data_IF_937974751347
#
_entry.id   IF_937974751347
#
_cell.length_a   1.000
_cell.length_b   1.000
_cell.length_c   1.000
_cell.angle_alpha   90.00
_cell.angle_beta   90.00
_cell.angle_gamma   90.00
#
_symmetry.space_group_name_H-M   'P 1'
#
loop_
_entity.id
_entity.type
_entity.pdbx_description
1 polymer ?
#
# COMPACT_ATOMS: atom_id res chain seq x y z
N UNK A 1 34.63 -15.31 34.03
CA UNK A 1 33.87 -16.75 34.13
C UNK A 1 32.61 -16.45 33.68
N UNK A 2 32.87 -17.17 32.04
CA UNK A 2 31.31 -17.05 31.83
C UNK A 2 30.31 -18.08 31.82
N UNK A 3 29.63 -17.69 32.55
CA UNK A 3 28.08 -17.77 33.34
C UNK A 3 27.05 -18.94 32.08
N UNK A 4 26.67 -20.34 32.22
CA UNK A 4 26.38 -20.71 31.50
C UNK A 4 24.56 -20.97 31.16
N UNK A 5 24.41 -19.90 32.23
CA UNK A 5 22.73 -19.94 32.43
C UNK A 5 22.23 -19.13 31.44
N UNK A 6 22.66 -18.04 30.55
CA UNK A 6 22.47 -16.90 29.81
C UNK A 6 22.11 -17.54 28.69
N UNK A 7 22.98 -18.70 28.08
CA UNK A 7 22.55 -19.49 26.96
C UNK A 7 21.94 -19.83 26.57
N UNK A 8 21.23 -20.89 27.51
CA UNK A 8 19.91 -21.54 27.53
C UNK A 8 18.94 -20.70 27.55
N UNK A 9 18.62 -19.63 28.03
CA UNK A 9 17.58 -18.80 27.75
C UNK A 9 17.49 -17.96 26.38
N UNK A 10 18.40 -18.08 25.88
CA UNK A 10 18.63 -17.37 24.60
C UNK A 10 18.02 -17.64 23.49
N UNK A 11 18.95 -19.13 23.47
CA UNK A 11 18.38 -20.35 22.58
C UNK A 11 16.94 -20.21 22.31
N UNK A 12 16.35 -20.60 24.31
CA UNK A 12 14.73 -20.81 24.11
C UNK A 12 14.08 -19.44 23.32
N UNK A 13 14.62 -18.40 24.13
CA UNK A 13 13.88 -17.27 23.16
C UNK A 13 14.10 -17.67 21.40
N UNK A 14 15.44 -17.45 21.06
CA UNK A 14 15.17 -17.67 19.71
C UNK A 14 14.75 -19.07 19.02
N UNK A 15 14.37 -20.07 19.46
CA UNK A 15 13.43 -21.39 18.75
C UNK A 15 11.98 -20.72 19.17
N UNK A 16 11.27 -19.64 20.08
CA UNK A 16 10.26 -19.45 20.17
C UNK A 16 9.94 -18.03 19.11
N UNK A 17 11.01 -17.39 18.90
CA UNK A 17 10.65 -16.18 17.53
C UNK A 17 10.97 -16.05 16.18
N UNK A 18 12.07 -17.38 16.03
CA UNK A 18 12.37 -18.19 14.73
C UNK A 18 11.15 -18.62 14.12
N UNK A 19 10.09 -19.20 15.08
CA UNK A 19 9.07 -20.52 14.24
C UNK A 19 8.07 -20.03 14.60
N UNK A 20 7.36 -18.68 15.20
CA UNK A 20 6.28 -18.29 14.93
C UNK A 20 6.22 -17.05 13.69
N UNK A 21 5.91 -17.97 12.75
CA UNK A 21 5.64 -17.51 11.27
C UNK A 21 5.69 -16.16 10.45
N UNK A 22 6.65 -15.88 10.09
CA UNK A 22 6.43 -14.79 8.70
C UNK A 22 5.08 -15.08 7.74
N UNK A 23 4.38 -16.18 8.20
CA UNK A 23 3.26 -16.52 7.71
C UNK A 23 2.07 -16.07 8.53
N UNK A 24 1.68 -15.14 9.11
CA UNK A 24 0.55 -14.40 9.87
C UNK A 24 -0.52 -15.06 9.99
N UNK A 25 -1.11 -15.65 11.13
CA UNK A 25 -2.45 -16.42 11.36
C UNK A 25 -3.41 -15.74 10.42
N UNK A 26 -4.11 -16.44 9.68
CA UNK A 26 -5.05 -15.74 9.16
C UNK A 26 -5.95 -15.14 9.67
N UNK A 27 -6.26 -15.50 10.90
CA UNK A 27 -7.27 -14.62 11.49
C UNK A 27 -6.67 -13.06 11.96
N UNK A 28 -5.25 -12.92 12.04
CA UNK A 28 -4.69 -11.67 12.40
C UNK A 28 -4.67 -10.74 10.98
N UNK A 29 -4.21 -11.22 9.67
CA UNK A 29 -4.33 -10.69 8.47
C UNK A 29 -6.01 -10.10 7.75
N UNK A 30 -6.77 -11.24 8.67
CA UNK A 30 -8.17 -10.91 8.43
C UNK A 30 -8.52 -9.32 9.28
N UNK A 31 -8.22 -9.71 10.52
CA UNK A 31 -8.39 -8.45 11.43
C UNK A 31 -7.84 -7.10 10.53
N UNK A 32 -6.17 -6.94 10.08
CA UNK A 32 -5.73 -6.04 9.69
C UNK A 32 -6.61 -5.18 8.61
N UNK A 33 -6.98 -6.67 7.59
CA UNK A 33 -8.19 -6.03 6.35
C UNK A 33 -9.06 -5.44 6.81
N UNK A 34 -9.22 -5.64 7.98
CA UNK A 34 -10.79 -5.03 8.31
C UNK A 34 -10.60 -3.97 9.29
N UNK A 35 -9.34 -3.56 9.82
CA UNK A 35 -8.77 -2.34 10.47
C UNK A 35 -8.64 -1.25 8.97
N UNK A 36 -8.23 -2.01 8.35
CA UNK A 36 -7.56 -0.73 6.93
C UNK A 36 -9.08 -0.57 6.19
N UNK A 37 -10.16 -1.10 6.38
CA UNK A 37 -11.41 -1.03 5.07
C UNK A 37 -12.00 0.15 6.33
N UNK A 38 -12.00 0.38 7.54
CA UNK A 38 -12.47 0.79 8.19
C UNK A 38 -11.92 2.35 8.25
N UNK A 39 -10.29 2.15 8.26
CA UNK A 39 -9.44 3.33 8.15
C UNK A 39 -10.25 3.93 6.57
N UNK A 40 -10.24 3.68 5.90
CA UNK A 40 -10.17 4.14 4.44
C UNK A 40 -11.69 4.65 4.68
N UNK A 41 -12.92 4.22 5.43
CA UNK A 41 -14.47 4.55 5.25
C UNK A 41 -13.85 5.86 6.26
N UNK A 42 -13.56 6.09 7.02
CA UNK A 42 -13.63 7.29 8.18
C UNK A 42 -12.74 8.12 7.08
N UNK A 43 -11.54 7.87 6.47
CA UNK A 43 -10.69 9.04 5.83
C UNK A 43 -12.27 9.61 4.81
N UNK A 44 -13.12 8.73 4.19
CA UNK A 44 -13.74 9.37 2.96
C UNK A 44 -14.69 10.02 3.86
N UNK A 45 -15.24 9.31 4.84
CA UNK A 45 -16.37 10.09 5.85
C UNK A 45 -15.80 11.93 6.19
N UNK A 46 -14.67 11.79 6.66
CA UNK A 46 -13.71 12.87 7.30
C UNK A 46 -14.07 14.13 5.92
N UNK A 47 -13.20 13.90 5.10
CA UNK A 47 -13.37 14.46 3.48
C UNK A 47 -14.89 14.80 3.04
N UNK A 48 -15.60 13.83 3.31
CA UNK A 48 -17.73 14.47 3.11
C UNK A 48 -17.87 15.27 4.08
N UNK A 49 -17.14 15.17 5.73
CA UNK A 49 -17.77 16.15 6.38
C UNK A 49 -16.99 17.50 5.94
N UNK A 50 -16.18 17.33 5.48
CA UNK A 50 -15.02 18.78 5.20
C UNK A 50 -15.72 19.67 4.20
N UNK A 51 -16.54 18.55 2.82
CA UNK A 51 -17.21 19.29 1.65
C UNK A 51 -18.29 19.87 2.49
N UNK A 52 -19.28 19.17 2.82
CA UNK A 52 -20.48 19.37 3.02
C UNK A 52 -20.33 20.68 4.19
N UNK A 53 -19.47 20.62 5.10
CA UNK A 53 -19.37 21.67 5.89
C UNK A 53 -18.70 23.11 5.32
N UNK A 54 -18.12 23.11 3.98
CA UNK A 54 -18.11 24.40 2.97
C UNK A 54 -19.33 24.40 2.42
N UNK A 55 -20.16 23.55 1.98
CA UNK A 55 -21.62 24.11 1.49
C UNK A 55 -22.27 25.20 2.59
N UNK A 56 -22.26 24.48 4.17
CA UNK A 56 -23.24 25.25 5.00
C UNK A 56 -22.46 26.13 5.33
N UNK A 57 -21.42 26.35 5.06
CA UNK A 57 -20.78 27.77 5.49
C UNK A 57 -21.11 28.81 4.36
N UNK A 58 -20.83 28.48 3.32
CA UNK A 58 -21.98 29.25 2.13
C UNK A 58 -23.10 29.37 2.37
N UNK A 59 -24.17 28.77 2.75
CA UNK A 59 -25.57 28.57 2.97
C UNK A 59 -25.76 29.65 3.69
N UNK A 60 -24.63 29.22 4.67
CA UNK A 60 -25.11 30.86 6.30
C UNK A 60 -25.01 31.93 5.57
N UNK A 61 -23.78 31.82 5.15
CA UNK A 61 -23.53 33.35 4.42
C UNK A 61 -24.68 33.97 3.36
N UNK A 62 -25.10 33.08 2.41
CA UNK A 62 -25.96 33.78 1.60
C UNK A 62 -27.26 34.55 2.75
N UNK A 63 -27.13 33.44 3.34
CA UNK A 63 -28.70 33.94 4.35
C UNK A 63 -28.73 35.58 4.92
N UNK A 64 -27.15 35.53 5.09
CA UNK A 64 -26.35 36.98 6.13
C UNK A 64 -26.64 37.78 5.26
N UNK A 65 -26.11 37.41 3.78
CA UNK A 65 -26.30 38.71 2.30
C UNK A 65 -27.95 39.04 1.91
N UNK A 66 -28.88 38.24 2.09
CA UNK A 66 -30.22 38.33 1.44
C UNK A 66 -30.61 38.75 2.88
N UNK A 67 -30.27 39.12 4.03
CA UNK A 67 -30.94 39.81 5.19
C UNK A 67 -30.47 41.15 4.77
N UNK A 68 -29.41 40.97 4.60
CA UNK A 68 -28.65 42.48 4.53
C UNK A 68 -28.88 43.43 3.56
N UNK A 69 -28.94 42.46 1.98
CA UNK A 69 -29.85 43.06 1.00
C UNK A 69 -31.30 43.96 1.51
N UNK A 70 -32.37 42.97 1.85
CA UNK A 70 -33.58 43.14 2.21
C UNK A 70 -33.00 44.61 3.45
N UNK A 71 -32.63 44.51 4.00
CA UNK A 71 -32.95 45.78 5.28
C UNK A 71 -31.93 47.11 4.26
N UNK A 72 -30.76 47.10 3.36
CA UNK A 72 -30.23 48.10 2.60
C UNK A 72 -31.76 48.84 1.34
N UNK A 73 -32.28 47.34 1.21
CA UNK A 73 -33.45 48.07 0.31
C UNK A 73 -34.57 48.56 0.92
N UNK A 74 -34.52 48.16 1.91
CA UNK A 74 -35.94 48.97 2.98
C UNK A 74 -35.47 50.82 3.40
N UNK A 75 -33.83 50.43 3.60
CA UNK A 75 -33.40 51.92 4.36
C UNK A 75 -33.05 52.90 2.86
N UNK A 76 -32.36 52.34 1.81
CA UNK A 76 -32.69 53.11 0.43
C UNK A 76 -34.03 53.58 0.17
N UNK A 77 -35.18 52.52 0.18
CA UNK A 77 -36.40 53.48 -0.29
C UNK A 77 -36.97 54.45 0.64
N UNK A 78 -36.58 54.45 2.20
CA UNK A 78 -37.40 55.38 3.14
C UNK A 78 -36.01 56.57 3.13
N UNK A 79 -35.07 56.39 2.20
CA UNK A 79 -34.13 57.80 2.23
C UNK A 79 -34.57 58.21 1.09
N UNK A 80 -35.06 57.86 0.01
CA UNK A 80 -35.96 58.31 -0.73
C UNK A 80 -37.06 59.16 -0.86
N UNK A 81 -38.09 58.12 -0.43
CA UNK A 81 -39.22 58.64 0.44
C UNK A 81 -38.82 60.09 1.09
N UNK A 82 -38.16 60.18 2.08
CA UNK A 82 -37.77 61.06 2.84
C UNK A 82 -37.37 62.34 1.94
N UNK A 83 -36.53 61.90 0.92
CA UNK A 83 -35.99 63.32 -0.11
C UNK A 83 -37.29 63.48 -0.62
N UNK A 84 -38.10 62.90 -1.05
CA UNK A 84 -39.60 63.16 -2.15
C UNK A 84 -40.40 64.05 -0.70
N UNK A 85 -40.60 63.48 -0.10
CA UNK A 85 -41.21 64.35 0.69
C UNK A 85 -40.96 65.95 1.26
N UNK A 86 -39.16 65.84 2.06
CA UNK A 86 -38.86 66.91 1.61
C UNK A 86 -38.77 68.42 0.33
N UNK A 87 -38.40 67.32 -0.63
CA UNK A 87 -38.92 68.10 -1.42
C UNK A 87 -40.36 68.87 -2.08
N UNK A 88 -41.31 67.94 -1.66
CA UNK A 88 -42.34 68.66 -1.86
C UNK A 88 -43.19 69.66 -0.73
N UNK A 89 -42.35 69.53 0.27
CA UNK A 89 -42.34 71.23 1.56
C UNK A 89 -41.82 71.92 1.41
N UNK A 90 -40.56 71.87 -0.17
CA UNK A 90 -40.01 73.24 -0.52
C UNK A 90 -38.36 73.24 0.24
N UNK A 91 -37.80 72.06 1.03
CA UNK A 91 -36.57 72.31 2.07
C UNK A 91 -35.52 71.39 1.12
N UNK A 92 -35.24 72.46 0.28
CA UNK A 92 -33.83 71.85 -1.18
C UNK A 92 -32.71 71.03 0.10
N UNK A 93 -32.43 71.83 1.09
CA UNK A 93 -31.28 71.42 1.50
C UNK A 93 -31.33 69.44 2.69
N UNK A 94 -32.55 69.51 3.01
CA UNK A 94 -32.78 68.42 3.72
C UNK A 94 -32.78 67.17 2.78
N UNK A 95 -33.87 68.05 1.22
CA UNK A 95 -33.91 66.88 -0.11
C UNK A 95 -32.68 65.99 -0.30
N UNK A 96 -31.52 67.13 -0.13
CA UNK A 96 -30.51 66.93 -0.84
C UNK A 96 -29.73 65.71 -0.05
N UNK A 97 -29.53 66.28 1.80
CA UNK A 97 -28.76 65.54 2.70
C UNK A 97 -29.79 63.84 2.48
N UNK A 98 -30.97 63.84 1.97
CA UNK A 98 -31.31 62.27 2.17
C UNK A 98 -30.96 61.71 0.82
N UNK A 99 -31.24 62.10 -0.46
CA UNK A 99 -30.43 61.76 -1.46
C UNK A 99 -29.21 61.17 -1.35
N UNK A 100 -28.16 62.08 -0.90
CA UNK A 100 -26.72 61.83 -0.90
C UNK A 100 -26.69 60.20 0.15
N UNK A 101 -27.76 60.40 1.00
CA UNK A 101 -28.02 59.21 1.88
C UNK A 101 -28.20 57.99 1.59
N UNK A 102 -29.48 57.74 0.50
CA UNK A 102 -30.08 57.03 -0.44
C UNK A 102 -28.77 56.72 -1.58
N UNK A 103 -27.73 57.00 -2.46
CA UNK A 103 -26.77 57.36 -3.01
C UNK A 103 -25.89 56.09 -2.26
N UNK A 104 -25.21 56.40 -1.28
CA UNK A 104 -24.75 56.15 0.17
C UNK A 104 -25.38 54.45 -0.38
N UNK A 105 -26.39 54.26 0.46
CA UNK A 105 -26.56 52.98 0.84
C UNK A 105 -27.33 52.23 -0.49
N UNK A 106 -27.53 53.06 -1.41
CA UNK A 106 -27.58 52.15 -2.85
C UNK A 106 -26.43 51.05 -3.04
N UNK A 107 -25.19 52.67 -3.12
CA UNK A 107 -24.15 51.54 -3.45
C UNK A 107 -23.92 50.57 -2.69
N UNK A 108 -23.83 50.19 -1.79
CA UNK A 108 -23.97 49.15 -0.27
C UNK A 108 -24.64 47.97 -1.01
N UNK A 109 -25.67 48.58 -1.17
CA UNK A 109 -26.61 47.85 -1.79
C UNK A 109 -25.99 46.72 -2.60
N UNK A 110 -25.59 47.55 -3.97
CA UNK A 110 -25.11 46.89 -4.68
C UNK A 110 -23.84 45.79 -4.63
N UNK A 111 -22.94 46.64 -3.91
CA UNK A 111 -21.98 45.72 -3.23
C UNK A 111 -22.10 44.54 -2.76
N UNK A 112 -23.29 44.57 -1.85
CA UNK A 112 -23.91 43.00 -1.45
C UNK A 112 -24.37 41.79 -2.74
N UNK A 113 -24.86 42.76 -3.21
CA UNK A 113 -25.80 42.21 -4.36
C UNK A 113 -24.68 41.22 -5.41
N UNK A 114 -23.40 41.67 -5.55
CA UNK A 114 -22.40 41.16 -6.30
C UNK A 114 -22.24 40.03 -5.00
N UNK A 115 -21.75 40.44 -4.14
CA UNK A 115 -21.25 39.48 -3.39
C UNK A 115 -22.22 38.23 -3.05
N UNK A 116 -23.44 38.61 -3.24
CA UNK A 116 -24.83 37.63 -2.89
C UNK A 116 -24.79 36.42 -4.49
N UNK A 117 -24.59 37.02 -5.36
CA UNK A 117 -24.24 36.35 -6.61
C UNK A 117 -23.00 35.53 -6.78
N UNK A 118 -22.15 36.17 -6.35
CA UNK A 118 -20.74 35.32 -6.66
C UNK A 118 -20.51 34.03 -5.03
N UNK A 119 -21.37 33.93 -4.27
CA UNK A 119 -21.43 33.04 -3.52
C UNK A 119 -22.74 32.02 -3.25
N UNK A 120 -23.69 32.74 -4.53
CA UNK A 120 -24.68 32.03 -5.02
C UNK A 120 -24.01 30.59 -6.19
N UNK A 121 -23.00 31.74 -6.95
CA UNK A 121 -22.59 30.32 -7.53
C UNK A 121 -21.32 29.15 -6.87
N UNK A 122 -20.91 29.97 -5.87
CA UNK A 122 -19.69 28.86 -5.23
C UNK A 122 -20.59 27.96 -4.15
N UNK A 123 -21.96 28.55 -4.10
CA UNK A 123 -22.47 27.59 -3.22
C UNK A 123 -22.85 26.52 -4.47
N UNK A 124 -24.09 26.43 -5.21
CA UNK A 124 -24.07 25.73 -6.69
C UNK A 124 -23.07 24.95 -6.48
N UNK A 125 -21.63 25.37 -6.67
CA UNK A 125 -20.84 24.40 -6.96
C UNK A 125 -20.42 23.38 -5.76
N UNK A 126 -20.39 23.75 -4.43
CA UNK A 126 -19.92 22.89 -3.13
C UNK A 126 -21.33 22.12 -2.84
N UNK A 127 -22.80 22.72 -3.30
CA UNK A 127 -23.89 21.62 -3.78
C UNK A 127 -23.50 20.27 -4.61
N UNK A 128 -23.00 20.38 -5.51
CA UNK A 128 -22.88 19.44 -6.60
C UNK A 128 -21.18 18.46 -5.75
N UNK A 129 -20.48 18.73 -4.80
CA UNK A 129 -19.46 18.74 -4.80
C UNK A 129 -19.60 17.58 -3.47
N UNK A 130 -20.75 18.12 -2.69
CA UNK A 130 -21.52 17.91 -1.38
C UNK A 130 -22.28 16.37 -1.94
N UNK A 131 -22.85 16.55 -2.57
CA UNK A 131 -23.85 14.99 -3.24
C UNK A 131 -22.51 14.72 -4.28
N UNK A 132 -21.84 14.33 -4.39
CA UNK A 132 -20.59 13.31 -5.19
C UNK A 132 -19.93 12.60 -3.91
N UNK A 133 -19.61 13.94 -2.63
CA UNK A 133 -19.01 13.40 -1.44
C UNK A 133 -19.56 12.20 -0.50
N UNK A 134 -20.87 12.85 -0.26
CA UNK A 134 -22.16 11.99 0.09
C UNK A 134 -22.38 10.55 -0.68
N UNK A 135 -22.54 10.40 -1.87
CA UNK A 135 -22.55 9.34 -3.00
C UNK A 135 -21.23 8.29 -2.75
N UNK A 136 -20.02 9.23 -2.48
CA UNK A 136 -18.84 8.24 -2.41
C UNK A 136 -19.10 7.07 -0.84
N UNK A 137 -19.54 8.71 0.25
CA UNK A 137 -19.82 8.08 1.61
C UNK A 137 -20.62 6.68 1.53
N UNK A 138 -21.54 6.57 1.29
CA UNK A 138 -22.61 5.84 1.09
C UNK A 138 -22.00 4.58 0.42
N UNK A 139 -21.30 4.60 -1.10
CA UNK A 139 -21.05 3.80 -1.32
C UNK A 139 -19.53 2.84 -0.61
N UNK A 140 -19.07 3.40 -0.21
CA UNK A 140 -17.92 3.46 1.27
C UNK A 140 -18.38 2.49 2.48
N UNK A 141 -19.81 3.22 2.86
CA UNK A 141 -20.45 2.29 3.78
C UNK A 141 -21.11 0.51 3.41
N UNK A 142 -21.39 0.72 2.34
CA UNK A 142 -22.05 -0.44 1.67
C UNK A 142 -20.77 -1.33 1.02
N UNK A 143 -19.68 -1.01 0.82
CA UNK A 143 -17.99 -2.02 0.47
C UNK A 143 -18.25 -2.48 1.98
N UNK A 144 -17.55 -1.54 2.79
CA UNK A 144 -17.60 -1.79 4.76
C UNK A 144 -18.69 -3.21 4.79
N UNK A 145 -19.63 -2.45 4.82
CA UNK A 145 -20.87 -3.82 5.54
C UNK A 145 -20.20 -4.88 4.28
N UNK A 146 -20.21 -5.36 3.13
CA UNK A 146 -19.71 -6.41 2.14
C UNK A 146 -18.77 -7.16 3.06
N UNK A 147 -17.61 -5.97 2.94
CA UNK A 147 -16.31 -7.07 3.55
C UNK A 147 -17.03 -7.46 4.82
N UNK A 148 -17.44 -6.52 6.03
CA UNK A 148 -17.83 -7.08 7.24
C UNK A 148 -18.03 -8.55 7.10
N UNK A 149 -18.98 -8.75 6.41
CA UNK A 149 -19.72 -9.94 6.08
C UNK A 149 -19.28 -11.08 5.44
N UNK A 150 -18.33 -10.90 4.79
CA UNK A 150 -17.14 -11.87 3.82
C UNK A 150 -16.22 -11.94 5.42
N UNK A 151 -15.57 -10.99 6.14
CA UNK A 151 -14.93 -11.45 7.28
C UNK A 151 -15.33 -12.56 8.09
N UNK A 152 -16.51 -11.87 8.41
CA UNK A 152 -17.59 -12.87 9.73
C UNK A 152 -17.62 -14.35 8.90
N UNK A 153 -17.60 -14.52 7.89
CA UNK A 153 -17.88 -15.93 7.30
C UNK A 153 -16.45 -16.74 6.84
N UNK A 154 -15.43 -15.89 6.62
CA UNK A 154 -13.75 -16.35 6.55
C UNK A 154 -13.24 -16.72 8.04
N UNK A 155 -13.87 -16.08 9.06
CA UNK A 155 -13.56 -15.88 10.69
C UNK A 155 -13.97 -17.27 11.26
N UNK A 156 -14.99 -17.95 11.03
CA UNK A 156 -15.80 -19.18 10.69
C UNK A 156 -15.03 -20.16 10.27
N UNK A 157 -14.77 -20.11 9.12
CA UNK A 157 -14.26 -20.96 8.03
C UNK A 157 -12.42 -21.31 8.94
N UNK A 158 -11.93 -20.26 9.00
CA UNK A 158 -10.30 -20.13 10.02
C UNK A 158 -10.74 -20.77 11.20
N UNK A 159 -12.11 -21.30 11.99
CA UNK A 159 -11.80 -21.53 13.75
C UNK A 159 -12.07 -23.05 13.47
N UNK A 160 -12.92 -23.19 11.99
CA UNK A 160 -13.02 -24.70 11.74
C UNK A 160 -12.08 -25.80 11.76
N UNK A 161 -10.75 -24.69 10.61
CA UNK A 161 -9.67 -25.20 10.30
C UNK A 161 -9.28 -25.76 11.41
N UNK A 162 -8.68 -24.45 12.48
CA UNK A 162 -8.08 -24.61 13.39
C UNK A 162 -8.74 -25.52 14.50
N UNK A 163 -10.19 -26.19 14.74
CA UNK A 163 -9.80 -27.29 15.25
C UNK A 163 -9.70 -28.35 14.89
N UNK A 164 -9.78 -28.45 13.26
CA UNK A 164 -9.40 -29.85 12.37
C UNK A 164 -8.09 -30.00 12.67
N UNK A 165 -7.11 -28.68 12.57
CA UNK A 165 -5.86 -28.51 12.87
C UNK A 165 -5.06 -29.27 14.43
N UNK A 166 -5.69 -28.85 15.25
CA UNK A 166 -6.12 -29.19 16.64
C UNK A 166 -6.34 -30.91 17.14
N UNK A 167 -7.33 -31.26 16.56
CA UNK A 167 -7.75 -32.81 16.65
C UNK A 167 -6.51 -33.32 15.79
N UNK A 168 -6.58 -33.02 14.33
CA UNK A 168 -5.22 -33.75 14.02
C UNK A 168 -4.15 -33.83 14.75
N UNK A 169 -4.07 -32.84 15.29
CA UNK A 169 -1.89 -32.43 16.14
C UNK A 169 -2.87 -33.73 17.32
N UNK A 170 -3.74 -32.99 18.17
CA UNK A 170 -3.44 -34.24 19.38
C UNK A 170 -3.68 -36.09 18.57
N UNK A 171 -4.36 -36.23 17.45
CA UNK A 171 -4.65 -37.66 17.39
C UNK A 171 -3.16 -37.86 16.76
N UNK A 172 -2.47 -37.20 16.35
CA UNK A 172 -0.68 -37.34 16.05
C UNK A 172 -0.07 -37.75 17.44
N UNK A 173 -0.13 -37.06 18.11
CA UNK A 173 0.24 -36.86 19.64
C UNK A 173 0.15 -38.46 20.39
N UNK A 174 -1.74 -38.80 19.97
CA UNK A 174 -1.95 -39.92 20.71
C UNK A 174 -1.45 -41.36 19.58
N UNK A 175 -0.98 -40.78 18.23
CA UNK A 175 -0.62 -42.26 17.68
C UNK A 175 0.73 -42.16 18.17
N UNK A 176 1.66 -41.57 18.44
CA UNK A 176 3.29 -41.09 19.25
C UNK A 176 2.89 -41.52 20.16
N UNK A 177 1.98 -41.78 21.30
CA UNK A 177 1.73 -42.13 22.82
C UNK A 177 1.21 -43.29 22.64
N UNK A 178 0.46 -44.22 21.55
CA UNK A 178 -0.30 -45.32 21.71
C UNK A 178 0.60 -46.29 21.02
N UNK A 179 1.78 -45.95 20.19
CA UNK A 179 2.75 -46.91 19.96
C UNK A 179 3.65 -47.12 21.18
N UNK A 180 3.12 -46.54 22.29
CA UNK A 180 4.51 -47.26 24.28
C UNK A 180 3.73 -48.88 23.27
N UNK A 181 4.34 -49.84 22.89
CA UNK A 181 4.84 -51.13 22.61
C UNK A 181 6.28 -51.08 23.39
N UNK A 182 6.66 -49.76 24.25
CA UNK A 182 8.06 -50.07 24.87
C UNK A 182 8.42 -50.37 25.46
N UNK A 183 8.28 -51.66 25.16
CA UNK A 183 9.30 -52.83 25.75
C UNK A 183 9.87 -53.35 24.24
N UNK A 184 11.44 -52.49 24.13
CA UNK A 184 12.09 -53.49 23.25
C UNK A 184 12.22 -54.10 23.05
N UNK A 185 11.51 -55.15 21.75
CA UNK A 185 11.85 -56.38 21.36
C UNK A 185 13.56 -56.61 21.27
N UNK A 186 13.39 -57.46 21.55
CA UNK A 186 14.95 -58.09 20.66
C UNK A 186 15.35 -58.51 19.59
N UNK A 187 14.64 -57.96 18.52
CA UNK A 187 14.29 -57.72 16.99
C UNK A 187 14.68 -56.27 17.02
N UNK A 188 14.08 -55.34 17.60
CA UNK A 188 14.28 -53.46 17.62
C UNK A 188 15.25 -53.50 17.33
N UNK A 189 16.21 -53.89 18.50
CA UNK A 189 17.41 -53.40 19.41
C UNK A 189 18.21 -54.00 17.81
N UNK A 190 18.19 -55.63 17.77
CA UNK A 190 18.42 -56.34 16.11
C UNK A 190 18.90 -55.58 15.05
N UNK A 191 17.53 -55.06 15.33
CA UNK A 191 17.39 -54.15 13.50
C UNK A 191 18.69 -52.80 13.83
N UNK A 192 18.09 -52.17 15.08
CA UNK A 192 19.36 -51.36 15.22
C UNK A 192 20.42 -51.65 15.53
N UNK A 193 21.08 -52.54 16.16
CA UNK A 193 22.74 -52.96 16.07
C UNK A 193 22.71 -53.06 14.51
N UNK A 194 21.99 -54.18 13.67
CA UNK A 194 22.25 -54.55 12.18
C UNK A 194 22.38 -53.00 11.15
N UNK A 195 21.35 -52.28 11.62
CA UNK A 195 21.58 -51.01 11.30
C UNK A 195 23.26 -50.12 11.39
N UNK A 196 23.44 -49.85 12.49
CA UNK A 196 24.70 -49.26 12.67
C UNK A 196 26.21 -49.95 12.45
N UNK A 197 25.50 -51.79 12.58
CA UNK A 197 26.77 -52.83 11.57
C UNK A 197 27.44 -52.31 10.30
N UNK A 198 25.47 -52.34 9.68
CA UNK A 198 25.69 -51.94 8.25
C UNK A 198 26.45 -50.35 8.07
N UNK A 199 25.93 -49.43 8.72
CA UNK A 199 26.38 -47.98 8.45
C UNK A 199 27.90 -48.05 8.66
N UNK A 200 28.41 -48.61 10.23
CA UNK A 200 29.97 -48.80 9.57
C UNK A 200 30.53 -49.89 9.03
N UNK A 201 29.65 -50.97 8.51
CA UNK A 201 30.81 -51.70 7.24
C UNK A 201 30.76 -50.50 6.14
N UNK A 202 29.54 -50.09 5.89
CA UNK A 202 28.99 -49.06 4.82
C UNK A 202 30.32 -47.79 5.14
N UNK A 203 30.38 -47.44 5.90
CA UNK A 203 31.60 -46.11 6.12
C UNK A 203 32.81 -46.71 6.08
N UNK A 204 33.18 -48.08 6.50
CA UNK A 204 34.61 -48.77 5.93
C UNK A 204 34.65 -48.94 4.01
N UNK A 205 33.45 -49.34 3.91
CA UNK A 205 33.40 -49.58 2.49
C UNK A 205 34.32 -48.46 1.89
N UNK A 206 33.51 -46.99 2.16
CA UNK A 206 34.19 -45.75 1.66
C UNK A 206 35.00 -45.24 2.26
N UNK A 207 35.23 -45.69 3.43
CA UNK A 207 36.93 -45.38 3.92
C UNK A 207 38.04 -46.22 2.94
N UNK A 208 37.56 -47.69 2.23
CA UNK A 208 38.19 -48.24 1.43
C UNK A 208 38.33 -47.48 0.17
N UNK A 209 37.05 -47.38 -0.49
CA UNK A 209 36.69 -46.33 -1.65
C UNK A 209 37.38 -44.82 -2.01
N UNK A 210 37.52 -44.25 -1.06
CA UNK A 210 38.08 -43.21 -0.68
C UNK A 210 39.44 -42.86 -0.95
N UNK A 211 40.24 -44.50 -0.20
CA UNK A 211 41.46 -44.28 -0.25
C UNK A 211 42.27 -45.09 -1.90
N UNK A 212 40.96 -45.62 -2.05
CA UNK A 212 41.43 -46.39 -3.77
C UNK A 212 41.10 -45.04 -5.05
N UNK A 213 40.04 -44.24 -4.81
CA UNK A 213 39.30 -43.03 -5.76
C UNK A 213 40.42 -42.09 -5.80
N UNK A 214 40.96 -41.40 -3.98
CA UNK A 214 41.68 -40.97 -4.37
C UNK A 214 43.44 -41.08 -4.87
N UNK A 215 43.99 -42.05 -5.20
CA UNK A 215 44.98 -42.91 -5.66
C UNK A 215 44.83 -42.37 -7.10
N UNK A 216 43.73 -43.07 -7.77
CA UNK A 216 43.70 -42.65 -8.72
C UNK A 216 43.14 -41.03 -9.37
N UNK A 217 42.34 -40.23 -8.70
CA UNK A 217 42.68 -38.92 -9.19
C UNK A 217 43.30 -38.31 -8.96
N UNK A 218 44.88 -38.42 -8.43
CA UNK A 218 45.90 -37.80 -8.45
C UNK A 218 46.73 -37.33 -9.85
N UNK A 219 46.35 -39.25 -10.47
CA UNK A 219 46.93 -39.57 -12.00
C UNK A 219 46.31 -39.04 -13.05
N UNK A 220 45.28 -38.94 -13.15
CA UNK A 220 44.08 -38.02 -13.97
C UNK A 220 43.81 -36.46 -14.36
N UNK A 221 43.95 -35.70 -12.84
CA UNK A 221 43.71 -34.46 -12.96
C UNK A 221 44.56 -33.39 -13.32
N UNK A 222 45.64 -34.24 -13.63
CA UNK A 222 46.78 -32.95 -13.97
C UNK A 222 47.12 -32.69 -15.33
N UNK A 223 46.72 -33.64 -16.38
CA UNK A 223 46.69 -33.38 -17.74
C UNK A 223 45.76 -32.77 -18.71
N UNK A 224 44.66 -32.90 -18.09
CA UNK A 224 43.17 -32.06 -19.34
C UNK A 224 43.22 -30.80 -18.96
N UNK A 225 43.32 -30.02 -18.04
CA UNK A 225 43.31 -28.27 -17.97
C UNK A 225 44.21 -28.08 -18.65
N UNK A 226 45.39 -28.05 -18.76
CA UNK A 226 46.97 -27.61 -19.98
C UNK A 226 46.28 -27.78 -20.82
N UNK A 227 45.47 -28.83 -22.02
CA UNK A 227 45.35 -29.18 -22.76
C UNK A 227 44.42 -27.99 -23.62
N UNK A 228 42.74 -27.80 -23.33
CA UNK A 228 42.03 -27.05 -23.58
C UNK A 228 42.56 -25.28 -23.80
N UNK A 229 43.37 -24.99 -22.65
CA UNK A 229 43.87 -23.62 -22.57
C UNK A 229 44.97 -22.97 -23.46
N UNK A 230 45.82 -24.10 -23.70
CA UNK A 230 47.17 -23.93 -24.91
C UNK A 230 46.18 -24.44 -26.29
N UNK A 231 45.13 -24.80 -26.25
CA UNK A 231 44.37 -24.85 -27.55
C UNK A 231 43.93 -23.61 -28.68
N UNK A 232 43.27 -22.78 -27.02
CA UNK A 232 42.51 -21.59 -27.48
C UNK A 232 43.89 -21.03 -27.88
N UNK A 233 45.00 -20.55 -26.78
CA UNK A 233 45.89 -19.78 -27.09
C UNK A 233 46.45 -20.03 -28.19
N UNK A 234 46.54 -21.10 -29.37
CA UNK A 234 46.59 -21.33 -30.25
C UNK A 234 45.99 -20.70 -31.29
N UNK A 235 44.67 -20.99 -31.36
CA UNK A 235 43.66 -20.50 -31.83
C UNK A 235 43.38 -18.89 -32.38
N UNK A 236 43.62 -18.18 -31.49
CA UNK A 236 43.86 -16.42 -30.87
C UNK A 236 45.35 -16.14 -31.69
N UNK A 237 46.38 -17.16 -31.25
CA UNK A 237 47.47 -16.53 -32.11
C UNK A 237 47.75 -16.77 -33.36
N UNK A 238 47.13 -17.54 -34.11
CA UNK A 238 46.61 -17.62 -35.95
C UNK A 238 45.72 -16.83 -36.12
N UNK A 239 44.68 -16.35 -35.49
CA UNK A 239 43.41 -15.70 -35.90
C UNK A 239 44.18 -14.16 -35.93
N UNK A 240 45.52 -14.02 -34.81
CA UNK A 240 46.05 -12.42 -34.81
C UNK A 240 47.01 -11.82 -35.49
N UNK A 241 47.24 -13.11 -36.69
CA UNK A 241 48.51 -13.21 -37.61
C UNK A 241 47.98 -13.02 -38.85
N UNK A 242 46.46 -13.51 -39.37
CA UNK A 242 45.95 -13.46 -40.11
C UNK A 242 44.82 -11.97 -40.47
N UNK A 243 44.88 -11.19 -39.63
CA UNK A 243 43.87 -10.30 -39.34
C UNK A 243 44.97 -8.73 -39.76
N UNK A 244 46.21 -9.21 -39.83
CA UNK A 244 47.35 -8.01 -39.35
C UNK A 244 47.61 -7.85 -41.42
N UNK A 245 47.02 -8.27 -42.37
CA UNK A 245 47.69 -8.62 -43.49
C UNK A 245 45.79 -7.86 -44.64
N UNK A 246 45.06 -7.70 -43.64
CA UNK A 246 44.34 -6.43 -45.03
C UNK A 246 43.74 -5.19 -43.73
N UNK A 247 43.84 -4.46 -43.96
CA UNK A 247 43.77 -2.85 -43.98
C UNK A 247 43.27 -2.71 -45.23
N UNK A 248 41.74 -2.01 -44.83
CA UNK A 248 41.40 -0.72 -45.78
C UNK A 248 41.49 0.22 -44.35
N UNK A 249 42.25 1.26 -44.91
CA UNK A 249 42.17 2.18 -44.91
C UNK A 249 40.61 2.93 -45.01
N UNK A 250 40.48 3.78 -44.51
CA UNK A 250 40.24 5.56 -44.56
C UNK A 250 38.56 5.43 -45.37
N UNK A 251 37.37 5.86 -44.51
CA UNK A 251 36.59 6.70 -45.80
C UNK A 251 36.34 7.78 -43.93
N UNK A 252 36.45 8.98 -44.86
CA UNK A 252 34.40 9.94 -44.36
C UNK A 252 34.81 10.53 -46.24
N UNK A 253 33.20 11.20 -46.53
CA UNK A 253 32.96 11.62 -47.04
C UNK A 253 32.34 11.67 -47.97
N UNK A 254 30.72 11.76 -48.42
CA UNK A 254 29.86 13.13 -48.43
C UNK A 254 29.25 12.90 -50.32
N UNK A 255 28.50 13.56 -50.40
CA UNK A 255 27.63 13.89 -51.76
C UNK A 255 27.04 13.09 -52.30
N UNK A 256 25.61 12.90 -52.63
CA UNK A 256 24.93 14.18 -53.84
C UNK A 256 25.06 13.54 -54.95
N UNK A 257 24.25 12.90 -55.57
CA UNK A 257 23.51 13.42 -57.05
C UNK A 257 21.71 13.45 -56.63
N UNK A 258 21.56 14.19 -57.60
CA UNK A 258 21.29 15.31 -58.82
C UNK A 258 20.89 13.91 -59.83
N UNK A 259 19.65 13.79 -60.51
CA UNK A 259 19.43 14.43 -61.98
C UNK A 259 19.71 12.91 -62.70
N UNK A 260 18.69 11.90 -63.31
CA UNK A 260 18.20 12.43 -64.89
C UNK A 260 16.92 12.03 -65.20
#
# INVERSE_FOLDING_TARGET
>A
MANPFSKGWKYLMQSFDSKIDENADPKVQLQQAMEQARKNHREIAEHAAAIVGNRNQLEMKLERLIKSQEELQEKTRIALQAADKANAEGDATKAQEYNNTAEVLASQLVAVEQDLEQTKQAHAGAEQAAREAQAQLQQSEARLSEQAQQAQQLESQIDQAKMQEQTAQTMDTINQFGANDNVPTLDGVRDKIEKRYATALGAQELAKDSLGDRMAEIETAGTDIKAASKLDEIRASMNSAEKAIEAPEEAPEAEAEKED
#
